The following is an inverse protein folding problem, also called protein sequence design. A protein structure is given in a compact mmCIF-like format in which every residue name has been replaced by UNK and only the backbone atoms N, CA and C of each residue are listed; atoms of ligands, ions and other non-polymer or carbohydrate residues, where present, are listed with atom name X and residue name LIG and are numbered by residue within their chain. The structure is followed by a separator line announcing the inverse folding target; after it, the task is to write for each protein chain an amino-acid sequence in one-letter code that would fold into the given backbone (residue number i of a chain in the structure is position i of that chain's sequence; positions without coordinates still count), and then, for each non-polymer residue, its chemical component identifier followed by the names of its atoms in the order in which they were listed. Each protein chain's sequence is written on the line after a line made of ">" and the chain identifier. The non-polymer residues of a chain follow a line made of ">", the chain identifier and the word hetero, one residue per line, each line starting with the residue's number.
data_IF_820915100947
#
_entry.id   IF_820915100947
#
_cell.length_a   1.000
_cell.length_b   1.000
_cell.length_c   1.000
_cell.angle_alpha   90.00
_cell.angle_beta   90.00
_cell.angle_gamma   90.00
#
_symmetry.space_group_name_H-M   'P 1'
#
loop_
_entity.id
_entity.type
_entity.pdbx_description
1 polymer ?
#
# COMPACT_ATOMS: atom_id res chain seq x y z
N UNK A 1 10.46 -26.52 21.57
CA UNK A 1 9.38 -25.28 21.64
C UNK A 1 8.29 -25.15 20.39
N UNK A 2 7.56 -24.41 21.13
CA UNK A 2 6.11 -24.45 20.05
C UNK A 2 6.73 -23.16 18.99
N UNK A 3 6.11 -23.89 17.43
CA UNK A 3 6.31 -22.42 16.49
C UNK A 3 6.08 -21.00 16.88
N UNK A 4 6.07 -20.14 16.51
CA UNK A 4 5.92 -18.74 16.37
C UNK A 4 4.90 -18.99 16.05
N UNK A 5 3.37 -17.84 16.28
CA UNK A 5 2.35 -17.77 15.28
C UNK A 5 2.80 -16.74 14.92
N UNK A 6 2.11 -16.78 13.46
CA UNK A 6 2.47 -15.91 12.81
C UNK A 6 0.83 -15.14 12.01
N UNK A 7 0.11 -13.95 12.51
CA UNK A 7 -0.63 -13.27 11.87
C UNK A 7 -0.65 -13.15 10.00
N UNK A 8 -0.44 -13.68 9.18
CA UNK A 8 -0.42 -12.88 7.88
C UNK A 8 -1.66 -12.45 7.27
N UNK A 9 -1.66 -11.02 6.90
CA UNK A 9 -2.94 -10.01 7.14
C UNK A 9 -2.87 -10.17 5.44
N UNK A 10 -4.02 -9.76 5.15
CA UNK A 10 -4.09 -9.88 3.37
C UNK A 10 -5.88 -9.07 3.09
N UNK A 11 -5.93 -8.36 2.15
CA UNK A 11 -7.09 -7.89 1.55
C UNK A 11 -6.91 -6.31 1.72
N UNK A 12 -7.65 -5.34 1.95
CA UNK A 12 -7.48 -3.81 2.65
C UNK A 12 -8.86 -3.47 2.21
N UNK A 13 -8.69 -1.56 2.11
CA UNK A 13 -9.72 -0.68 2.15
C UNK A 13 -9.80 -0.44 0.72
N UNK A 14 -9.15 -0.50 -0.19
CA UNK A 14 -8.85 0.40 -1.64
C UNK A 14 -9.30 -1.06 -2.93
N UNK A 15 -9.46 -0.22 -3.74
CA UNK A 15 -9.53 -1.30 -5.32
C UNK A 15 -8.21 -2.06 -5.30
N UNK A 16 -7.25 -1.94 -4.23
CA UNK A 16 -6.26 -2.86 -4.54
C UNK A 16 -6.00 -4.26 -3.88
N UNK A 17 -7.25 -4.62 -2.77
CA UNK A 17 -7.45 -5.65 -2.03
C UNK A 17 -7.99 -6.47 -3.00
N UNK A 18 -8.29 -6.92 -4.17
CA UNK A 18 -8.07 -7.78 -5.28
C UNK A 18 -6.57 -8.31 -5.79
N UNK A 19 -5.90 -7.53 -5.62
CA UNK A 19 -4.31 -7.96 -5.90
C UNK A 19 -3.74 -8.10 -4.48
N UNK A 20 -4.29 -7.71 -3.35
CA UNK A 20 -3.66 -8.15 -1.84
C UNK A 20 -4.40 -9.79 -1.84
N UNK A 21 -5.34 -10.07 -2.04
CA UNK A 21 -5.67 -11.72 -2.42
C UNK A 21 -4.98 -12.40 -3.26
N UNK A 22 -4.70 -11.85 -4.55
CA UNK A 22 -4.23 -12.40 -5.63
C UNK A 22 -2.35 -13.27 -5.17
N UNK A 23 -1.87 -11.90 -4.43
CA UNK A 23 -0.60 -12.35 -3.57
C UNK A 23 -0.65 -13.09 -2.35
N UNK A 24 -1.94 -13.14 -1.80
CA UNK A 24 -1.98 -13.84 -0.49
C UNK A 24 -1.99 -15.48 -1.01
N UNK A 25 -2.27 -15.65 -2.32
CA UNK A 25 -2.44 -17.08 -2.57
C UNK A 25 -0.70 -17.94 -3.08
N UNK A 26 0.01 -16.78 -3.46
CA UNK A 26 1.13 -16.80 -3.92
C UNK A 26 2.41 -17.19 -2.46
N UNK A 27 1.85 -16.45 -1.91
CA UNK A 27 2.45 -15.82 0.12
C UNK A 27 2.01 -17.47 0.34
N UNK A 28 1.24 -17.73 0.75
CA UNK A 28 0.59 -18.96 1.44
C UNK A 28 1.32 -20.33 0.93
N UNK A 29 1.79 -20.39 -0.29
CA UNK A 29 2.17 -21.12 -0.88
C UNK A 29 3.47 -21.47 -0.81
N UNK A 30 4.27 -20.32 -0.18
CA UNK A 30 5.82 -20.32 -0.22
C UNK A 30 6.15 -20.38 1.65
N UNK A 31 5.30 -20.07 2.41
CA UNK A 31 5.24 -19.77 4.14
C UNK A 31 5.85 -21.23 4.46
N UNK A 32 6.99 -21.22 5.24
CA UNK A 32 7.51 -22.30 6.03
C UNK A 32 6.69 -22.50 7.43
N UNK A 33 5.82 -23.80 6.80
CA UNK A 33 4.98 -24.53 7.87
C UNK A 33 5.67 -24.97 8.43
N UNK A 34 6.54 -25.73 8.34
CA UNK A 34 7.11 -26.42 9.61
C UNK A 34 8.31 -25.39 10.30
N UNK A 35 8.32 -24.36 10.25
CA UNK A 35 9.16 -23.11 11.15
C UNK A 35 7.78 -22.29 11.84
N UNK A 36 6.33 -21.93 10.86
CA UNK A 36 6.18 -21.14 11.62
C UNK A 36 4.08 -21.71 11.58
N UNK A 37 3.82 -21.46 12.58
CA UNK A 37 1.93 -21.87 12.59
C UNK A 37 1.26 -20.31 12.03
N UNK A 38 0.60 -20.34 11.09
CA UNK A 38 0.48 -19.40 10.37
C UNK A 38 -0.98 -19.07 10.13
N UNK A 39 -1.56 -18.19 10.54
CA UNK A 39 -3.04 -17.88 10.40
C UNK A 39 -3.53 -16.78 9.64
N UNK A 40 -4.14 -16.53 8.90
CA UNK A 40 -4.22 -15.50 7.59
C UNK A 40 -5.54 -14.88 8.08
N UNK A 41 -4.91 -13.89 8.23
CA UNK A 41 -6.03 -12.87 9.06
C UNK A 41 -6.39 -11.56 7.32
N UNK A 42 -8.13 -11.71 7.30
CA UNK A 42 -8.80 -10.90 6.14
C UNK A 42 -9.37 -9.61 6.41
N UNK A 43 -8.42 -8.33 6.44
CA UNK A 43 -8.62 -6.72 6.80
C UNK A 43 -9.84 -6.44 5.48
N UNK A 44 -10.90 -6.38 6.11
CA UNK A 44 -11.98 -5.33 5.60
C UNK A 44 -12.47 -4.03 5.93
N UNK A 45 -12.78 -3.39 4.94
CA UNK A 45 -13.81 -1.54 5.88
C UNK A 45 -14.72 -1.84 7.02
N UNK A 46 -15.19 -3.65 6.53
CA UNK A 46 -16.64 -3.99 7.81
C UNK A 46 -15.78 -4.55 8.98
N UNK A 47 -15.03 -5.78 8.72
CA UNK A 47 -14.95 -6.40 9.50
C UNK A 47 -12.88 -6.95 9.39
N UNK A 48 -12.27 -7.48 10.59
CA UNK A 48 -11.07 -7.89 10.32
C UNK A 48 -11.95 -9.69 11.00
N UNK A 49 -10.94 -10.27 10.50
CA UNK A 49 -11.16 -12.01 10.55
C UNK A 49 -10.70 -13.39 10.14
N UNK A 50 -10.44 -14.39 10.66
CA UNK A 50 -9.59 -15.12 10.41
C UNK A 50 -10.50 -16.52 9.53
N UNK A 51 -10.47 -16.76 7.95
CA UNK A 51 -11.15 -17.60 7.62
C UNK A 51 -10.71 -19.02 8.19
N UNK A 52 -11.63 -19.83 9.09
CA UNK A 52 -11.53 -21.13 9.46
C UNK A 52 -11.85 -22.15 8.76
N UNK A 53 -11.26 -23.12 8.67
CA UNK A 53 -11.04 -24.34 7.84
C UNK A 53 -12.39 -24.77 7.22
N UNK A 54 -13.35 -24.99 8.35
CA UNK A 54 -15.13 -25.17 8.18
C UNK A 54 -15.71 -24.09 7.65
N UNK A 55 -14.99 -23.16 6.88
CA UNK A 55 -16.29 -22.07 6.48
C UNK A 55 -16.49 -20.41 7.39
N UNK A 56 -15.87 -20.87 8.82
CA UNK A 56 -16.66 -20.08 9.57
C UNK A 56 -15.67 -18.78 9.61
N UNK A 57 -15.90 -17.46 10.00
CA UNK A 57 -15.16 -16.78 10.12
C UNK A 57 -15.24 -16.20 11.71
N UNK A 58 -14.27 -16.31 12.04
CA UNK A 58 -13.91 -15.86 13.46
C UNK A 58 -12.81 -14.20 13.91
N UNK A 59 -13.77 -13.43 14.13
CA UNK A 59 -13.36 -12.49 14.48
C UNK A 59 -12.02 -11.75 15.22
N UNK A 60 -11.28 -11.33 14.56
CA UNK A 60 -10.16 -10.17 15.09
C UNK A 60 -10.67 -9.36 16.72
N UNK A 61 -10.61 -9.82 17.39
CA UNK A 61 -10.22 -8.48 18.81
C UNK A 61 -9.11 -7.88 18.45
N UNK A 62 -9.82 -6.50 18.12
CA UNK A 62 -9.27 -5.39 17.55
C UNK A 62 -8.43 -4.56 18.56
N UNK A 63 -8.73 -4.74 19.95
CA UNK A 63 -8.05 -3.96 21.25
C UNK A 63 -6.75 -4.62 21.51
N UNK A 64 -6.41 -5.74 20.89
CA UNK A 64 -5.04 -6.40 21.22
C UNK A 64 -4.66 -7.71 19.78
N UNK A 65 -5.63 -7.23 19.00
CA UNK A 65 -4.67 -8.49 17.52
C UNK A 65 -4.99 -9.10 17.98
N UNK A 66 -5.78 -10.34 18.57
CA UNK A 66 -6.13 -11.91 18.70
C UNK A 66 -7.40 -12.56 18.24
N UNK A 67 -7.58 -13.75 18.23
CA UNK A 67 -8.52 -14.35 17.79
C UNK A 67 -8.96 -15.57 18.67
N UNK A 68 -10.43 -15.95 18.69
CA UNK A 68 -10.69 -16.86 19.73
C UNK A 68 -11.42 -17.87 19.07
N UNK A 69 -10.56 -19.29 19.21
CA UNK A 69 -11.22 -20.11 18.40
C UNK A 69 -11.18 -21.69 19.61
N UNK A 70 -12.54 -21.95 19.83
CA UNK A 70 -12.74 -23.40 20.69
C UNK A 70 -12.35 -22.58 22.09
N UNK A 71 -12.84 -21.64 22.41
CA UNK A 71 -12.66 -20.89 23.62
C UNK A 71 -11.53 -20.42 24.07
N UNK A 72 -10.31 -21.01 22.91
CA UNK A 72 -8.63 -20.80 23.23
C UNK A 72 -8.29 -19.31 22.82
N UNK A 73 -7.89 -18.03 23.33
CA UNK A 73 -7.61 -17.05 22.93
C UNK A 73 -5.53 -17.05 22.54
N UNK A 74 -5.65 -16.46 21.24
CA UNK A 74 -4.72 -17.07 19.88
C UNK A 74 -3.77 -15.80 19.94
N UNK A 75 -2.94 -15.17 20.63
CA UNK A 75 -1.99 -14.20 20.18
C UNK A 75 -1.17 -14.51 19.11
N UNK A 76 -0.33 -13.78 18.32
CA UNK A 76 0.10 -13.42 17.57
C UNK A 76 1.85 -12.98 17.88
N UNK A 77 2.72 -13.72 17.64
CA UNK A 77 4.07 -13.32 17.99
C UNK A 77 4.53 -11.62 17.02
N UNK A 78 4.79 -12.28 15.63
CA UNK A 78 4.23 -11.22 14.68
C UNK A 78 3.38 -11.14 13.48
N UNK A 79 3.37 -10.13 12.60
CA UNK A 79 2.94 -9.68 11.67
C UNK A 79 3.01 -9.85 10.40
N UNK A 80 3.05 -10.49 9.30
CA UNK A 80 2.98 -10.55 8.24
C UNK A 80 1.96 -9.98 7.09
N UNK A 81 2.08 -8.39 6.69
CA UNK A 81 1.93 -7.69 5.58
C UNK A 81 1.83 -8.06 4.49
N UNK A 82 0.55 -8.38 4.13
CA UNK A 82 0.60 -8.79 2.59
C UNK A 82 -0.69 -8.14 1.83
N UNK A 83 -0.76 -6.51 2.36
CA UNK A 83 -1.77 -5.80 1.75
C UNK A 83 -1.31 -4.96 0.87
N UNK A 84 -1.67 -4.57 -0.57
CA UNK A 84 -1.77 -3.40 -1.03
C UNK A 84 -2.40 -2.84 -0.67
N UNK A 85 -1.88 -1.50 -0.97
CA UNK A 85 -2.70 -0.17 -0.57
C UNK A 85 -3.40 -0.05 0.77
N UNK A 86 -3.98 0.76 1.10
CA UNK A 86 -4.83 1.32 2.86
C UNK A 86 -5.38 -0.19 3.26
N UNK A 87 -5.44 -0.30 4.39
CA UNK A 87 -4.23 0.32 5.38
C UNK A 87 -2.80 -0.61 5.40
N UNK A 88 -2.51 -1.39 4.47
CA UNK A 88 -1.23 -1.74 4.60
C UNK A 88 0.32 -1.10 4.28
N UNK A 89 0.12 -0.49 3.92
CA UNK A 89 1.09 0.56 2.95
C UNK A 89 1.25 2.06 3.64
N UNK A 90 -0.06 2.49 4.19
CA UNK A 90 -0.06 4.12 4.08
C UNK A 90 0.46 4.36 5.56
N UNK A 91 1.10 3.05 6.63
CA UNK A 91 1.20 3.75 7.65
C UNK A 91 0.56 3.41 8.88
N UNK A 92 -1.04 3.24 8.62
CA UNK A 92 -2.23 2.97 9.62
C UNK A 92 -2.01 1.54 10.22
N UNK A 93 -1.57 0.49 9.24
CA UNK A 93 -1.77 -0.50 10.91
C UNK A 93 0.12 -0.76 11.04
N UNK A 94 0.70 -0.43 10.48
CA UNK A 94 2.42 0.02 11.40
C UNK A 94 2.12 0.63 12.78
N UNK A 95 1.50 1.76 12.64
CA UNK A 95 1.11 2.72 13.75
C UNK A 95 0.28 1.64 14.68
N UNK A 96 -0.73 1.28 14.28
CA UNK A 96 -1.45 0.30 15.24
C UNK A 96 -0.65 -0.84 16.10
N UNK A 97 0.29 -1.34 15.02
CA UNK A 97 0.75 -2.60 15.48
C UNK A 97 2.21 -1.73 16.64
N UNK A 98 2.50 -0.80 16.15
CA UNK A 98 3.83 -0.10 16.79
C UNK A 98 3.06 0.01 18.29
N UNK A 99 1.50 0.65 18.49
CA UNK A 99 0.99 0.66 19.83
C UNK A 99 0.99 -0.25 20.33
N UNK A 100 0.68 -1.63 20.32
CA UNK A 100 0.12 -2.89 20.87
C UNK A 100 1.74 -3.52 20.25
N UNK A 101 3.12 -2.89 20.48
CA UNK A 101 4.10 -4.22 20.21
C UNK A 101 4.30 -5.18 19.91
N UNK A 102 3.33 -5.30 18.41
CA UNK A 102 3.28 -7.02 18.06
C UNK A 102 4.91 -6.54 16.58
N UNK A 103 5.76 -6.60 16.71
CA UNK A 103 6.33 -6.90 15.58
C UNK A 103 5.98 -6.97 13.92
N UNK A 104 6.19 -6.54 12.92
CA UNK A 104 5.63 -6.76 11.78
C UNK A 104 6.40 -6.89 10.51
N UNK A 105 6.31 -7.23 9.57
CA UNK A 105 7.09 -6.64 8.41
C UNK A 105 6.69 -5.56 7.71
N UNK A 106 7.61 -4.79 6.88
CA UNK A 106 7.30 -3.76 5.99
C UNK A 106 8.11 -2.30 6.80
N UNK A 107 7.99 -1.18 6.01
CA UNK A 107 8.97 -0.10 6.98
C UNK A 107 8.06 0.58 7.93
N UNK A 108 8.49 0.97 8.92
CA UNK A 108 7.85 1.73 10.28
C UNK A 108 6.89 2.77 9.17
N UNK A 109 5.93 2.70 10.49
CA UNK A 109 4.73 4.12 10.35
C UNK A 109 4.81 5.12 9.43
N UNK A 110 5.81 6.07 9.98
CA UNK A 110 5.94 7.19 9.13
C UNK A 110 6.85 6.97 7.64
N UNK A 111 7.79 5.85 7.53
CA UNK A 111 8.54 5.36 6.54
C UNK A 111 7.45 5.17 5.45
N UNK A 112 6.10 4.30 5.88
CA UNK A 112 5.16 3.45 4.90
C UNK A 112 4.55 4.81 4.49
N UNK A 113 3.69 5.97 5.47
CA UNK A 113 3.04 7.04 5.38
C UNK A 113 3.81 7.47 4.23
N UNK A 114 5.05 8.45 4.49
CA UNK A 114 5.58 8.92 3.36
C UNK A 114 6.04 8.76 2.19
N UNK A 115 6.06 7.20 1.99
CA UNK A 115 6.35 6.19 0.52
C UNK A 115 5.40 6.32 -0.27
N UNK A 116 3.77 5.67 0.41
CA UNK A 116 2.53 5.86 0.01
C UNK A 116 2.31 6.86 -0.96
N UNK A 117 2.56 8.31 -0.37
CA UNK A 117 2.49 9.64 -0.77
C UNK A 117 2.85 9.82 -2.01
N UNK A 118 2.68 9.71 -2.79
CA UNK A 118 4.21 10.11 -4.31
C UNK A 118 4.00 11.57 -4.00
N UNK A 119 2.96 12.48 -3.64
CA UNK A 119 3.60 14.13 -3.33
C UNK A 119 5.11 14.44 -2.25
N UNK A 120 4.53 13.42 -1.14
CA UNK A 120 5.97 13.58 -0.18
C UNK A 120 7.11 13.00 -0.63
N UNK A 121 6.88 11.32 -1.29
CA UNK A 121 7.82 10.89 -1.60
C UNK A 121 8.86 11.74 -2.75
N UNK A 122 8.36 12.37 -4.03
CA UNK A 122 8.74 13.05 -4.66
C UNK A 122 9.43 14.36 -4.42
N UNK A 123 8.50 15.04 -3.31
CA UNK A 123 9.29 16.51 -1.89
C UNK A 123 10.53 15.76 -1.86
N UNK A 124 10.29 14.52 -1.16
CA UNK A 124 11.82 14.29 -0.14
C UNK A 124 12.93 13.92 -0.82
N UNK A 125 12.54 13.12 -1.99
CA UNK A 125 14.18 12.52 -3.37
C UNK A 125 13.68 13.99 -3.55
N UNK A 126 13.54 15.01 -4.11
CA UNK A 126 13.70 16.60 -4.80
C UNK A 126 15.01 16.76 -3.61
N UNK A 127 14.38 17.41 -2.62
CA UNK A 127 14.75 17.55 -1.26
C UNK A 127 16.36 16.67 -1.37
N UNK A 128 16.55 15.86 -1.46
CA UNK A 128 17.93 14.67 -0.98
C UNK A 128 18.51 15.16 -2.08
N UNK A 129 18.48 15.70 -3.50
CA UNK A 129 18.91 15.73 -4.76
C UNK A 129 18.84 14.66 -5.72
N UNK A 130 18.01 14.20 -5.18
CA UNK A 130 17.42 12.85 -6.34
C UNK A 130 16.85 13.80 -7.80
N UNK A 131 16.83 13.53 -8.81
CA UNK A 131 16.04 13.64 -10.03
C UNK A 131 14.81 13.17 -10.10
N UNK A 132 13.92 14.29 -10.04
CA UNK A 132 12.48 13.62 -10.08
C UNK A 132 11.54 14.49 -11.32
N UNK A 133 10.85 13.69 -11.90
CA UNK A 133 10.14 14.45 -12.80
C UNK A 133 9.16 15.49 -12.25
N UNK A 134 8.97 16.98 -13.19
CA UNK A 134 8.27 17.51 -12.89
C UNK A 134 7.17 17.65 -12.73
N UNK A 135 6.19 17.86 -11.18
CA UNK A 135 4.91 17.43 -11.43
C UNK A 135 4.11 18.40 -10.92
N UNK A 136 2.39 18.52 -10.97
CA UNK A 136 1.20 19.39 -10.11
C UNK A 136 1.00 18.30 -9.83
N UNK A 137 0.80 19.32 -7.99
CA UNK A 137 -0.30 18.63 -7.28
C UNK A 137 -1.53 19.44 -7.51
N UNK A 138 -2.81 18.35 -7.70
CA UNK A 138 -3.86 18.63 -7.26
C UNK A 138 -4.73 18.28 -6.35
N UNK A 139 -6.02 19.11 -5.86
CA UNK A 139 -6.65 18.57 -5.11
C UNK A 139 -7.97 18.73 -5.66
N UNK A 140 -9.08 17.95 -5.28
CA UNK A 140 -10.54 17.65 -6.18
C UNK A 140 -11.87 19.16 -5.65
N UNK A 141 -11.42 19.67 -4.27
CA UNK A 141 -11.50 20.75 -4.32
C UNK A 141 -11.38 22.21 -4.69
N UNK A 142 -10.73 22.28 -5.44
CA UNK A 142 -9.59 23.09 -5.81
C UNK A 142 -9.35 22.92 -7.49
N UNK A 143 -10.58 23.05 -8.45
CA UNK A 143 -10.42 22.43 -9.91
C UNK A 143 -9.49 23.64 -10.63
N UNK A 144 -8.49 22.76 -11.22
CA UNK A 144 -7.57 23.71 -11.98
C UNK A 144 -8.05 23.21 -13.29
N UNK A 145 -7.64 24.95 -13.84
CA UNK A 145 -8.13 24.57 -16.15
C UNK A 145 -6.88 23.77 -16.72
N UNK A 146 -7.47 23.06 -17.56
CA UNK A 146 -6.18 22.23 -18.39
C UNK A 146 -5.27 23.22 -18.84
N UNK A 147 -5.55 24.23 -19.04
CA UNK A 147 -4.34 25.70 -19.81
C UNK A 147 -3.50 25.63 -18.62
N UNK A 148 -4.34 25.90 -17.16
CA UNK A 148 -2.84 26.30 -16.09
C UNK A 148 -2.20 24.91 -16.37
N UNK A 149 -2.97 23.42 -16.15
CA UNK A 149 -1.95 22.92 -16.10
C UNK A 149 -0.86 22.62 -16.50
N UNK A 150 -1.47 22.90 -18.34
CA UNK A 150 -0.12 22.94 -19.02
C UNK A 150 0.80 23.68 -19.14
N UNK A 151 0.61 24.74 -18.55
CA UNK A 151 1.49 25.93 -18.18
C UNK A 151 2.48 25.73 -17.90
N UNK A 152 2.55 24.44 -16.74
CA UNK A 152 3.22 24.23 -15.59
C UNK A 152 3.88 23.05 -15.93
N UNK A 153 3.34 21.92 -16.80
CA UNK A 153 3.93 20.61 -17.10
C UNK A 153 3.59 20.52 -18.55
N UNK A 154 4.49 19.91 -19.09
CA UNK A 154 4.59 19.54 -20.80
C UNK A 154 4.16 17.75 -21.14
N UNK A 155 3.11 17.72 -21.94
CA UNK A 155 2.58 16.81 -22.74
C UNK A 155 4.07 16.18 -23.13
N UNK A 156 3.92 14.56 -23.43
CA UNK A 156 2.69 13.44 -22.79
C UNK A 156 3.17 13.68 -20.72
N UNK A 157 2.05 13.80 -20.20
CA UNK A 157 1.92 13.42 -18.69
C UNK A 157 1.55 11.81 -18.26
N UNK A 158 2.03 11.26 -17.16
CA UNK A 158 1.51 10.89 -16.69
C UNK A 158 0.48 11.53 -15.52
N UNK A 159 -1.37 11.41 -15.24
CA UNK A 159 -2.15 11.67 -14.54
C UNK A 159 -2.31 10.23 -13.25
N UNK A 160 -1.63 10.27 -12.15
CA UNK A 160 -2.18 9.15 -11.01
C UNK A 160 -3.00 10.29 -9.88
N UNK A 161 -3.25 9.15 -8.74
CA UNK A 161 -3.89 8.97 -7.40
C UNK A 161 -2.56 9.66 -7.08
N UNK A 162 -2.65 10.23 -5.71
CA UNK A 162 -1.62 10.65 -4.92
C UNK A 162 -0.93 9.93 -3.90
N UNK A 163 -2.21 8.81 -3.74
CA UNK A 163 -1.94 7.83 -2.77
C UNK A 163 -2.40 6.05 -3.85
N UNK A 164 -2.24 5.18 -3.14
CA UNK A 164 -2.51 3.93 -3.90
C UNK A 164 -1.50 3.58 -5.02
N UNK A 165 -1.66 2.29 -5.36
CA UNK A 165 -0.18 1.50 -6.64
C UNK A 165 -1.07 1.14 -7.79
N UNK A 166 0.06 0.15 -7.91
CA UNK A 166 -0.62 -1.04 -9.34
C UNK A 166 -1.12 -0.25 -10.08
N UNK A 167 -1.26 1.17 -10.51
CA UNK A 167 -1.32 1.66 -11.45
C UNK A 167 -2.99 2.24 -11.67
N UNK A 168 -3.68 1.76 -10.43
CA UNK A 168 -5.27 1.66 -10.75
C UNK A 168 -5.27 3.06 -10.62
N UNK A 169 -6.29 3.91 -11.30
CA UNK A 169 -6.58 5.33 -11.35
C UNK A 169 -5.51 5.87 -12.52
N UNK A 170 -4.14 5.59 -12.17
CA UNK A 170 -3.47 6.06 -13.83
C UNK A 170 -3.84 6.23 -15.42
N UNK A 171 -3.24 6.94 -16.02
CA UNK A 171 -3.09 7.57 -17.25
C UNK A 171 -2.27 8.37 -17.70
N UNK A 172 -1.62 7.36 -18.99
CA UNK A 172 -0.66 8.58 -19.97
C UNK A 172 -1.55 9.68 -20.43
N UNK A 173 -1.52 10.56 -20.52
CA UNK A 173 -2.09 11.68 -21.36
C UNK A 173 -1.10 12.28 -22.26
N UNK A 174 -1.29 12.40 -23.61
CA UNK A 174 -0.58 12.39 -25.03
C UNK A 174 -1.04 13.69 -25.80
N UNK A 175 -2.13 13.83 -25.30
CA UNK A 175 -3.04 14.97 -26.08
C UNK A 175 -3.17 16.03 -24.67
N UNK A 176 -4.05 17.54 -24.67
CA UNK A 176 -4.88 18.23 -23.85
C UNK A 176 -6.31 17.97 -23.65
N UNK A 177 -6.96 17.30 -25.15
CA UNK A 177 -8.32 17.12 -24.74
C UNK A 177 -8.22 16.10 -23.57
N UNK A 178 -7.34 14.76 -23.33
CA UNK A 178 -8.32 13.78 -22.85
C UNK A 178 -7.70 14.02 -21.43
N UNK A 179 -7.20 15.48 -21.28
CA UNK A 179 -6.60 15.26 -19.76
C UNK A 179 -7.79 15.50 -18.66
N UNK A 180 -8.80 16.21 -19.05
CA UNK A 180 -10.10 15.63 -17.90
C UNK A 180 -10.45 15.12 -17.95
N UNK A 181 -10.49 13.82 -18.76
CA UNK A 181 -11.01 12.31 -18.87
C UNK A 181 -9.97 11.95 -17.41
N UNK A 182 -8.76 11.58 -17.60
CA UNK A 182 -8.05 11.62 -17.06
C UNK A 182 -7.82 11.75 -15.63
N UNK A 183 -7.92 13.01 -15.53
CA UNK A 183 -8.26 13.72 -14.13
C UNK A 183 -9.69 13.15 -13.54
N UNK A 184 -10.20 13.09 -13.90
CA UNK A 184 -11.59 12.36 -13.37
C UNK A 184 -11.43 10.80 -13.14
N UNK A 185 -10.91 9.88 -14.10
CA UNK A 185 -10.56 8.71 -13.14
C UNK A 185 -9.34 8.97 -11.87
N UNK A 186 -8.56 9.65 -11.83
CA UNK A 186 -7.47 9.74 -10.80
C UNK A 186 -8.21 10.15 -9.30
N UNK A 187 -9.23 10.93 -9.66
CA UNK A 187 -10.11 11.38 -8.49
C UNK A 187 -11.29 10.47 -8.61
N UNK A 188 -11.51 9.55 -8.80
CA UNK A 188 -12.10 8.39 -8.57
C UNK A 188 -11.72 7.49 -7.29
N UNK A 189 -10.32 7.74 -7.36
CA UNK A 189 -9.70 6.70 -6.37
C UNK A 189 -8.93 7.56 -5.09
N UNK A 190 -8.46 9.01 -5.37
CA UNK A 190 -7.76 10.08 -4.16
C UNK A 190 -8.86 11.20 -4.50
N UNK A 191 -8.78 11.98 -3.13
CA UNK A 191 -8.65 13.58 -3.22
C UNK A 191 -7.74 13.73 -3.91
N UNK A 192 -6.54 14.19 -4.26
CA UNK A 192 -5.39 14.38 -4.47
C UNK A 192 -5.16 13.53 -5.50
N UNK A 193 -4.17 14.66 -6.54
CA UNK A 193 -4.05 13.77 -7.69
C UNK A 193 -2.49 14.57 -8.51
N UNK A 194 -1.77 13.82 -8.84
CA UNK A 194 -0.61 14.30 -9.32
C UNK A 194 -0.55 14.22 -11.00
N UNK A 195 -0.26 15.31 -11.09
CA UNK A 195 -0.36 15.33 -12.74
C UNK A 195 1.54 15.64 -13.00
N UNK A 196 2.01 14.74 -13.96
CA UNK A 196 3.67 14.48 -14.02
C UNK A 196 4.07 14.07 -15.06
N UNK A 197 5.06 14.87 -15.57
CA UNK A 197 5.87 14.99 -16.81
C UNK A 197 6.76 13.56 -16.96
N UNK A 198 6.05 13.41 -18.22
CA UNK A 198 6.64 11.75 -18.84
C UNK A 198 7.90 11.64 -19.51
N UNK A 199 8.92 11.26 -18.43
CA UNK A 199 10.62 10.78 -18.77
C UNK A 199 10.63 9.82 -19.41
N UNK A 200 11.54 10.07 -20.47
CA UNK A 200 11.54 9.11 -21.39
C UNK A 200 13.00 8.09 -21.02
N UNK A 201 12.97 6.83 -21.10
CA UNK A 201 14.27 6.37 -20.71
C UNK A 201 13.80 4.79 -20.50
N UNK A 202 14.69 3.67 -19.75
CA UNK A 202 14.24 3.15 -19.20
C UNK A 202 13.92 2.79 -17.91
N UNK A 203 12.81 1.92 -17.70
CA UNK A 203 12.15 2.02 -16.40
C UNK A 203 13.15 0.44 -15.59
N UNK A 204 13.31 0.94 -14.07
CA UNK A 204 14.03 -0.49 -13.52
C UNK A 204 12.81 -0.78 -12.17
N UNK A 205 13.05 -1.63 -11.91
CA UNK A 205 11.91 -2.03 -10.40
C UNK A 205 13.57 -2.50 -9.80
N UNK A 206 13.59 -2.19 -8.29
CA UNK A 206 14.15 -2.48 -7.25
C UNK A 206 13.69 -3.07 -6.31
N UNK A 207 13.95 -4.28 -6.06
CA UNK A 207 13.70 -4.51 -4.36
C UNK A 207 14.71 -4.87 -3.51
N UNK A 208 14.07 -3.57 -2.43
CA UNK A 208 15.21 -2.85 -0.88
C UNK A 208 14.39 -4.00 -0.11
N UNK A 209 15.18 -4.50 0.85
CA UNK A 209 15.03 -4.71 2.18
C UNK A 209 16.07 -4.26 3.16
N UNK A 210 15.54 -4.96 4.23
CA UNK A 210 16.15 -4.43 5.82
C UNK A 210 16.55 -5.45 6.59
N UNK A 211 17.65 -6.49 6.83
CA UNK A 211 18.02 -7.27 7.38
C UNK A 211 19.13 -7.51 8.33
N UNK A 212 19.10 -7.65 9.92
CA UNK A 212 19.83 -7.67 10.17
C UNK A 212 20.90 -6.15 10.27
N UNK A 213 20.08 -4.59 10.05
CA UNK A 213 20.97 -3.90 10.15
C UNK A 213 21.38 -3.41 8.86
N UNK A 214 21.62 -4.60 7.94
CA UNK A 214 22.16 -3.97 6.65
C UNK A 214 20.64 -4.18 5.55
N UNK A 215 20.90 -3.23 4.64
CA UNK A 215 20.04 -2.42 3.48
C UNK A 215 20.64 -3.84 2.29
N UNK A 216 19.66 -4.52 1.55
CA UNK A 216 20.35 -5.56 0.77
C UNK A 216 18.93 -5.01 -0.37
N UNK A 217 19.97 -5.26 -1.75
CA UNK A 217 19.11 -4.83 -3.08
C UNK A 217 18.91 -6.03 -3.85
N UNK A 218 17.97 -6.44 -4.21
CA UNK A 218 17.84 -7.60 -5.37
C UNK A 218 17.93 -7.24 -6.62
#
# INVERSE_FOLDING_TARGET
>A
MSKPRIAFITGGYSSEAVISYKSAITIENNLDLDKYEVYRINITPEKWFHPSGDGQEIPVDISDFSISSDGVKINFDAILIGIHGTPGEDGKLQGYFDLMGIPYTSCDAATSALTFNKRFTVAVAAFSGINVARSLHLFRHTPVGTEEILSQVNLPVFVKPNNGGSSIGMSKVNKAEDLAEALNKAFKEDEQVLVEEFISGREFTIGVFRSKGKVITL
#
